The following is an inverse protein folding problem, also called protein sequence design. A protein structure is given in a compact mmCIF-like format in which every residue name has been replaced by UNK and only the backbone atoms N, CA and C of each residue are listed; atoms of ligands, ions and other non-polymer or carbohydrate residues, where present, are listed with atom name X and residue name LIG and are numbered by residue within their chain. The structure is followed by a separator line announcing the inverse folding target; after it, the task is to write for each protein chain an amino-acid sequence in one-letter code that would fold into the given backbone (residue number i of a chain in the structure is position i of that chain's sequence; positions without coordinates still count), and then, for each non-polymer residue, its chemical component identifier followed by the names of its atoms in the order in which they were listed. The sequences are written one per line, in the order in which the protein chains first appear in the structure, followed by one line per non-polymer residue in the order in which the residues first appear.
data_IF_135968842165
#
_entry.id   IF_135968842165
#
_cell.length_a   1.000
_cell.length_b   1.000
_cell.length_c   1.000
_cell.angle_alpha   90.00
_cell.angle_beta   90.00
_cell.angle_gamma   90.00
#
_symmetry.space_group_name_H-M   'P 1'
#
loop_
_entity.id
_entity.type
_entity.pdbx_description
1 polymer ?
#
# COMPACT_ATOMS: atom_id res chain seq x y z
N UNK A 1 5.69 -8.07 15.38
CA UNK A 1 6.97 -8.11 14.66
C UNK A 1 7.21 -7.16 14.83
N UNK A 2 6.81 -5.56 15.12
CA UNK A 2 7.45 -4.45 15.70
C UNK A 2 8.37 -4.51 17.30
N UNK A 3 7.67 -5.03 17.76
CA UNK A 3 7.94 -5.63 18.94
C UNK A 3 9.05 -6.36 19.54
N UNK A 4 9.47 -6.99 17.98
CA UNK A 4 10.39 -8.36 17.54
C UNK A 4 11.81 -7.46 16.80
N UNK A 5 11.74 -5.80 16.34
CA UNK A 5 12.31 -5.52 15.42
C UNK A 5 13.34 -4.53 15.81
N UNK A 6 14.77 -4.43 15.66
CA UNK A 6 15.29 -3.01 16.15
C UNK A 6 15.79 -2.50 14.93
N UNK A 7 15.64 -2.89 13.38
CA UNK A 7 16.53 -2.29 12.25
C UNK A 7 16.37 -0.60 12.04
N UNK A 8 14.79 -0.46 13.02
CA UNK A 8 14.17 1.02 12.76
C UNK A 8 15.30 1.41 14.05
N UNK A 9 16.31 1.16 14.76
CA UNK A 9 17.10 2.18 15.86
C UNK A 9 18.62 2.04 15.28
N UNK A 10 19.25 3.56 14.95
CA UNK A 10 20.03 4.06 14.42
C UNK A 10 21.19 2.77 15.27
N UNK A 11 22.28 2.94 13.95
CA UNK A 11 23.21 2.18 13.96
C UNK A 11 23.17 0.33 13.73
N UNK A 12 21.56 -0.09 13.65
CA UNK A 12 20.96 -1.14 13.52
C UNK A 12 21.15 -1.62 12.43
N UNK A 13 21.54 -2.31 11.69
CA UNK A 13 20.91 -2.90 10.45
C UNK A 13 20.97 -4.31 10.32
N UNK A 14 20.51 -4.73 9.47
CA UNK A 14 19.66 -6.50 9.08
C UNK A 14 20.66 -7.23 9.72
N UNK A 15 21.77 -6.70 9.27
CA UNK A 15 22.71 -8.04 9.73
C UNK A 15 23.19 -8.41 11.66
N UNK A 16 23.25 -6.79 11.85
CA UNK A 16 23.34 -6.36 13.64
C UNK A 16 22.08 -7.58 14.16
N UNK A 17 20.98 -6.91 13.49
CA UNK A 17 19.21 -7.63 14.13
C UNK A 17 19.48 -9.09 14.10
N UNK A 18 20.08 -9.12 12.54
CA UNK A 18 19.93 -11.04 13.05
C UNK A 18 21.05 -11.30 13.91
N UNK A 19 22.11 -10.74 14.08
CA UNK A 19 23.27 -11.44 15.24
C UNK A 19 22.39 -11.60 16.72
N UNK A 20 22.05 -10.00 16.93
CA UNK A 20 20.72 -10.11 18.07
C UNK A 20 19.82 -11.10 18.00
N UNK A 21 18.88 -11.45 17.59
CA UNK A 21 18.40 -12.63 17.45
C UNK A 21 18.66 -14.06 17.94
N UNK A 22 19.80 -14.12 16.77
CA UNK A 22 20.96 -15.72 16.71
C UNK A 22 21.23 -15.72 18.41
N UNK A 23 21.65 -14.80 18.89
CA UNK A 23 21.82 -14.81 20.81
C UNK A 23 20.52 -14.84 21.66
N UNK A 24 19.45 -15.13 20.86
CA UNK A 24 17.75 -15.54 21.76
C UNK A 24 17.45 -14.30 21.82
N UNK A 25 17.62 -13.51 21.80
CA UNK A 25 16.98 -12.30 22.41
C UNK A 25 16.01 -11.63 21.08
N UNK A 26 15.18 -11.66 21.46
CA UNK A 26 13.71 -11.77 20.32
C UNK A 26 12.44 -10.96 20.33
N UNK A 27 13.00 -9.87 20.76
CA UNK A 27 11.66 -8.94 21.62
C UNK A 27 12.87 -8.24 22.01
N UNK A 28 12.46 -6.22 22.30
CA UNK A 28 12.62 -5.21 22.90
C UNK A 28 13.03 -5.57 24.15
N UNK A 29 12.12 -6.43 25.31
CA UNK A 29 12.08 -6.33 26.43
C UNK A 29 13.40 -7.09 27.11
N UNK A 30 13.43 -8.44 25.87
CA UNK A 30 14.87 -9.51 25.53
C UNK A 30 16.11 -8.47 26.13
N UNK A 31 16.05 -7.51 25.35
CA UNK A 31 17.13 -6.70 24.84
C UNK A 31 17.45 -5.80 26.01
N UNK A 32 16.27 -5.16 26.80
CA UNK A 32 16.53 -4.63 28.01
C UNK A 32 16.98 -5.04 29.31
N UNK A 33 16.49 -6.43 29.33
CA UNK A 33 17.20 -8.02 30.47
C UNK A 33 17.91 -8.36 30.60
N UNK A 34 18.65 -8.33 28.88
CA UNK A 34 19.76 -9.04 28.50
C UNK A 34 20.18 -8.58 27.24
N UNK A 35 21.36 -7.51 27.39
CA UNK A 35 21.47 -6.92 26.25
C UNK A 35 23.31 -8.35 25.71
N UNK A 36 23.24 -7.94 24.40
CA UNK A 36 24.57 -8.85 23.64
C UNK A 36 25.57 -8.64 24.33
N UNK A 37 26.90 -9.46 24.76
CA UNK A 37 28.04 -8.48 24.85
C UNK A 37 28.72 -7.98 23.63
N UNK A 38 28.38 -8.35 22.90
CA UNK A 38 29.37 -8.27 21.48
C UNK A 38 28.54 -6.70 21.09
N UNK A 39 27.43 -5.95 21.42
CA UNK A 39 27.22 -4.85 21.65
C UNK A 39 27.83 -3.98 22.82
N UNK A 40 28.30 -2.84 22.48
CA UNK A 40 29.61 -1.65 23.30
C UNK A 40 28.47 -1.07 23.88
N UNK A 41 28.77 -0.47 25.66
CA UNK A 41 27.94 -0.34 26.66
C UNK A 41 27.44 0.82 25.97
N UNK A 42 28.21 1.54 25.56
CA UNK A 42 27.47 3.17 24.63
C UNK A 42 26.73 2.85 23.34
N UNK A 43 26.80 1.88 22.98
CA UNK A 43 25.99 1.38 21.70
C UNK A 43 24.84 0.61 22.44
N UNK A 44 24.56 0.23 23.68
CA UNK A 44 23.62 -0.58 24.66
C UNK A 44 22.87 0.65 25.23
N UNK A 45 23.20 1.48 25.77
CA UNK A 45 22.82 3.04 26.11
C UNK A 45 21.67 3.67 25.22
N UNK A 46 22.71 3.83 24.23
CA UNK A 46 21.70 4.25 22.82
C UNK A 46 20.50 3.46 22.31
N UNK A 47 20.62 2.53 22.30
CA UNK A 47 19.60 1.22 22.19
C UNK A 47 18.62 1.20 23.00
N UNK A 48 19.08 1.44 24.43
CA UNK A 48 17.70 1.74 25.43
C UNK A 48 17.33 2.65 25.51
N UNK A 49 17.54 4.07 25.10
CA UNK A 49 16.77 5.20 24.88
C UNK A 49 15.79 4.91 23.65
N UNK A 50 16.22 4.42 22.37
CA UNK A 50 15.24 3.80 21.38
C UNK A 50 14.58 2.94 21.28
N UNK A 51 14.60 1.97 22.43
CA UNK A 51 13.54 0.94 22.78
C UNK A 51 12.00 1.58 23.54
N UNK A 52 12.97 2.38 24.25
CA UNK A 52 11.43 3.39 25.52
C UNK A 52 11.18 3.88 24.26
N UNK A 53 11.63 4.81 23.15
CA UNK A 53 10.98 5.84 22.29
C UNK A 53 9.74 5.00 22.04
N UNK A 54 10.69 3.98 21.04
CA UNK A 54 9.80 3.18 20.08
C UNK A 54 8.49 2.26 21.03
N UNK A 55 8.93 1.65 22.37
CA UNK A 55 7.77 1.73 23.41
C UNK A 55 6.11 2.39 23.20
N UNK A 56 6.96 3.51 23.27
CA UNK A 56 6.20 4.89 23.37
C UNK A 56 5.23 5.20 22.03
N UNK A 57 6.27 5.20 21.33
CA UNK A 57 5.43 5.50 19.84
C UNK A 57 4.38 4.66 19.39
N UNK A 58 4.78 3.05 19.92
CA UNK A 58 3.60 2.07 19.91
C UNK A 58 2.33 1.99 20.65
N UNK A 59 2.61 2.72 21.73
CA UNK A 59 1.60 2.98 22.47
C UNK A 59 0.35 4.35 21.91
N UNK A 60 1.27 5.25 21.91
CA UNK A 60 0.29 6.61 21.29
C UNK A 60 0.49 5.90 19.89
N UNK A 61 0.03 5.09 19.43
CA UNK A 61 -0.46 4.55 17.92
C UNK A 61 0.39 5.32 17.01
N UNK A 62 1.68 5.86 17.17
CA UNK A 62 2.01 6.44 16.21
C UNK A 62 3.02 5.62 14.65
N UNK A 63 2.74 5.29 13.91
CA UNK A 63 3.28 4.60 12.69
C UNK A 63 4.29 5.22 12.27
N UNK A 64 4.06 6.20 11.90
CA UNK A 64 5.47 7.46 10.89
C UNK A 64 6.61 7.48 11.55
N UNK A 65 6.72 7.69 12.57
CA UNK A 65 8.01 7.28 13.81
C UNK A 65 8.91 5.92 13.00
N UNK A 66 8.05 5.08 12.98
CA UNK A 66 8.97 3.62 11.89
C UNK A 66 9.31 3.88 10.63
N UNK A 67 8.39 4.30 9.69
CA UNK A 67 8.47 4.29 8.58
C UNK A 67 9.49 5.34 7.76
N UNK A 68 9.89 6.62 9.07
CA UNK A 68 10.78 7.45 9.03
C UNK A 68 12.35 6.92 9.41
N UNK A 69 12.38 5.86 10.25
CA UNK A 69 13.32 5.55 10.46
C UNK A 69 14.08 4.09 9.88
N UNK A 70 12.89 3.57 9.15
CA UNK A 70 13.14 2.43 7.99
C UNK A 70 13.09 2.20 6.71
N UNK A 71 14.33 1.96 5.84
CA UNK A 71 13.96 1.80 4.19
C UNK A 71 12.58 0.88 3.91
N UNK A 72 12.33 1.96 2.96
CA UNK A 72 10.97 1.12 1.87
C UNK A 72 10.62 0.06 2.06
N UNK A 73 11.73 -1.15 2.10
CA UNK A 73 11.14 -2.40 1.40
C UNK A 73 11.04 -2.84 3.22
N UNK A 74 11.52 -2.71 3.97
CA UNK A 74 10.99 -2.72 5.75
C UNK A 74 9.75 -2.44 6.28
N UNK A 75 9.14 -1.25 5.33
CA UNK A 75 8.15 -0.73 5.92
C UNK A 75 6.86 -2.16 6.42
N UNK A 76 7.09 -3.30 5.83
CA UNK A 76 5.73 -4.35 5.77
C UNK A 76 6.01 -4.65 7.52
N UNK A 77 7.26 -4.86 8.62
CA UNK A 77 6.92 -4.82 9.78
C UNK A 77 5.93 -4.02 10.46
N UNK A 78 5.65 -2.61 10.19
CA UNK A 78 4.47 -2.05 10.79
C UNK A 78 3.05 -2.96 10.99
N UNK A 79 3.21 -3.86 9.71
CA UNK A 79 1.61 -3.41 8.95
C UNK A 79 0.80 -4.47 10.32
N UNK A 80 1.10 -6.17 10.49
CA UNK A 80 0.55 -6.40 11.70
C UNK A 80 -0.26 -5.27 12.93
N UNK A 81 0.58 -4.31 13.37
CA UNK A 81 0.67 -3.61 14.58
C UNK A 81 -0.92 -2.60 13.90
N UNK A 82 -0.60 -2.41 12.95
CA UNK A 82 -1.15 -1.05 12.54
C UNK A 82 -2.41 -1.23 11.25
N UNK A 83 -2.51 -2.74 11.11
CA UNK A 83 -3.55 -3.82 10.16
C UNK A 83 -5.19 -2.50 10.25
N UNK A 84 -5.78 -2.34 11.41
CA UNK A 84 -6.91 -2.15 11.89
C UNK A 84 -6.79 -0.50 11.39
N UNK A 85 -6.00 0.09 11.51
CA UNK A 85 -5.72 1.56 11.33
C UNK A 85 -5.00 2.22 9.85
N UNK A 86 -5.23 0.96 9.08
CA UNK A 86 -4.58 0.79 7.62
C UNK A 86 -5.95 1.37 6.29
N UNK A 87 -5.48 1.79 5.35
CA UNK A 87 -6.08 1.75 4.67
C UNK A 87 -5.57 1.57 2.74
N UNK A 88 -6.01 0.71 1.94
CA UNK A 88 -5.68 0.40 0.36
C UNK A 88 -5.71 1.68 -0.13
N UNK A 89 -5.49 1.99 -0.74
CA UNK A 89 -5.35 3.09 -1.29
C UNK A 89 -4.96 3.23 -3.24
N UNK A 90 -5.68 3.63 -4.11
CA UNK A 90 -5.41 3.61 -5.57
C UNK A 90 -6.38 4.74 -5.97
N UNK A 91 -5.88 5.24 -7.02
CA UNK A 91 -6.06 6.71 -8.21
C UNK A 91 -6.25 6.58 -9.38
N UNK A 92 -7.28 6.93 -9.85
CA UNK A 92 -7.37 7.30 -11.56
C UNK A 92 -7.47 8.62 -11.55
N UNK A 93 -6.90 8.75 -13.00
CA UNK A 93 -6.32 10.36 -13.48
C UNK A 93 -7.07 10.63 -15.05
N UNK A 94 -7.24 11.99 -15.50
CA UNK A 94 -7.28 12.26 -16.76
C UNK A 94 -5.80 12.11 -17.46
N UNK A 95 -4.95 12.00 -16.59
CA UNK A 95 -3.08 11.77 -17.25
C UNK A 95 -2.53 11.31 -16.54
N UNK A 96 -1.31 11.56 -16.63
CA UNK A 96 0.62 11.25 -15.83
C UNK A 96 0.69 12.96 -15.38
N UNK A 97 0.40 13.86 -15.62
CA UNK A 97 0.91 15.25 -15.29
C UNK A 97 -0.27 15.90 -14.65
N UNK A 98 0.48 15.85 -13.22
CA UNK A 98 0.19 16.86 -12.33
C UNK A 98 -0.29 18.23 -12.27
N UNK A 99 -0.41 18.91 -13.55
CA UNK A 99 -0.40 20.54 -13.77
C UNK A 99 -1.62 20.59 -15.04
N UNK A 100 -2.24 19.38 -15.35
CA UNK A 100 -3.04 19.45 -16.72
C UNK A 100 -3.68 17.96 -16.67
N UNK A 101 -3.63 17.58 -15.17
CA UNK A 101 -4.60 16.46 -15.41
C UNK A 101 -5.04 16.43 -13.47
N UNK A 102 -6.44 16.00 -13.82
CA UNK A 102 -7.48 15.75 -12.29
C UNK A 102 -7.75 14.39 -11.98
N UNK A 103 -8.07 14.22 -10.81
CA UNK A 103 -8.48 12.35 -10.62
C UNK A 103 -9.56 12.81 -10.65
N UNK A 104 -10.01 11.09 -10.97
CA UNK A 104 -11.29 10.99 -11.89
C UNK A 104 -12.01 10.13 -10.37
N UNK A 105 -11.28 9.23 -10.00
CA UNK A 105 -11.31 8.40 -9.43
C UNK A 105 -10.29 8.29 -8.23
N UNK A 106 -11.48 7.77 -6.98
CA UNK A 106 -10.44 7.48 -5.64
C UNK A 106 -11.02 5.90 -4.80
N UNK A 107 -10.21 5.14 -5.46
CA UNK A 107 -10.65 3.86 -4.32
C UNK A 107 -10.34 3.84 -3.04
N UNK A 108 -10.37 3.44 -1.80
CA UNK A 108 -10.20 2.91 -0.32
C UNK A 108 -10.84 1.98 0.05
N UNK A 109 -10.24 1.02 0.62
CA UNK A 109 -10.32 -0.36 1.29
C UNK A 109 -9.42 -0.65 2.76
N UNK A 110 -10.81 -0.77 3.93
CA UNK A 110 -9.71 -1.05 5.31
C UNK A 110 -9.81 -2.68 5.36
N UNK A 111 -10.20 -3.33 5.04
CA UNK A 111 -9.85 -4.35 5.38
C UNK A 111 -11.41 -5.11 5.63
N UNK A 112 -12.14 -4.05 5.24
CA UNK A 112 -13.91 -3.85 6.12
C UNK A 112 -14.87 -3.69 4.76
N UNK A 113 -14.63 -2.14 4.59
CA UNK A 113 -15.30 -1.39 4.13
C UNK A 113 -14.83 -0.70 2.34
N UNK A 114 -15.54 -0.66 1.69
CA UNK A 114 -14.91 -0.29 0.15
C UNK A 114 -15.34 1.13 -0.01
N UNK A 115 -14.89 2.23 0.20
CA UNK A 115 -15.02 3.36 -0.67
C UNK A 115 -15.01 3.78 -1.70
N UNK A 116 -15.53 4.41 -2.18
CA UNK A 116 -14.99 5.07 -3.68
C UNK A 116 -15.64 6.55 -3.90
N UNK A 117 -14.64 7.21 -4.94
CA UNK A 117 -15.04 8.87 -4.68
C UNK A 117 -15.01 8.86 -6.14
N UNK A 118 -15.92 10.06 -6.40
CA UNK A 118 -15.79 10.60 -8.11
C UNK A 118 -15.92 11.82 -8.46
N UNK A 119 -14.97 12.15 -9.37
CA UNK A 119 -14.86 13.80 -9.50
C UNK A 119 -15.99 14.27 -10.23
N UNK A 120 -16.52 15.29 -9.68
CA UNK A 120 -17.94 16.24 -9.85
C UNK A 120 -19.19 15.33 -9.01
N UNK A 121 -19.02 14.36 -8.23
CA UNK A 121 -19.89 13.79 -7.14
C UNK A 121 -19.31 14.02 -5.94
N UNK A 122 -18.99 13.16 -5.36
CA UNK A 122 -18.08 12.89 -3.84
C UNK A 122 -16.85 13.01 -3.79
N UNK A 123 -16.23 13.43 -5.08
CA UNK A 123 -14.63 13.24 -5.05
C UNK A 123 -13.88 14.16 -3.20
N UNK A 124 -14.63 15.01 -3.03
CA UNK A 124 -13.99 16.42 -1.94
C UNK A 124 -14.36 15.31 -0.47
N UNK A 125 -15.28 14.19 -0.15
CA UNK A 125 -15.52 13.56 1.11
C UNK A 125 -14.19 12.79 1.18
N UNK A 126 -13.51 12.55 0.13
CA UNK A 126 -12.09 11.60 0.15
C UNK A 126 -11.63 12.42 1.59
N UNK A 127 -11.49 14.15 1.79
CA UNK A 127 -10.20 14.39 2.61
C UNK A 127 -10.49 14.57 3.78
N UNK A 128 -11.96 14.37 4.32
CA UNK A 128 -12.48 13.85 5.76
C UNK A 128 -12.12 12.39 6.02
N UNK A 129 -12.45 11.70 5.19
CA UNK A 129 -12.32 10.06 5.12
C UNK A 129 -11.37 9.82 5.06
N UNK A 130 -10.27 10.31 4.77
CA UNK A 130 -8.71 9.45 4.72
C UNK A 130 -8.35 9.80 6.48
N UNK A 131 -8.65 10.94 7.00
CA UNK A 131 -8.31 11.09 8.20
C UNK A 131 -8.67 10.22 9.66
N UNK A 132 -8.90 9.16 9.12
CA UNK A 132 -9.81 7.96 10.10
C UNK A 132 -8.51 6.80 10.36
N UNK A 133 -7.36 6.75 9.34
CA UNK A 133 -6.56 5.93 9.12
C UNK A 133 -5.22 6.54 9.83
N UNK A 134 -4.30 5.80 9.91
CA UNK A 134 -2.74 5.90 10.66
C UNK A 134 -1.87 5.63 9.37
N UNK A 135 -2.34 4.47 8.79
CA UNK A 135 -1.39 4.06 6.99
C UNK A 135 -1.70 4.10 6.27
N UNK A 136 -1.10 4.18 5.50
CA UNK A 136 -2.15 4.51 3.49
C UNK A 136 -0.79 3.36 3.13
N UNK A 137 -1.86 2.48 2.01
CA UNK A 137 -0.93 1.29 1.23
C UNK A 137 -1.59 1.33 -0.22
N UNK A 138 -0.47 1.49 -0.84
CA UNK A 138 -0.67 1.49 -2.18
C UNK A 138 0.53 0.95 -3.01
N UNK A 139 0.22 0.36 -4.27
CA UNK A 139 1.28 0.50 -5.27
C UNK A 139 1.93 1.25 -5.88
N UNK A 140 3.28 1.38 -5.63
CA UNK A 140 3.89 2.67 -6.56
C UNK A 140 3.63 4.16 -5.96
N UNK A 141 2.53 4.39 -5.19
CA UNK A 141 1.54 5.51 -4.81
C UNK A 141 2.46 6.57 -4.40
N UNK A 142 4.25 6.36 -3.62
CA UNK A 142 5.45 7.46 -3.00
C UNK A 142 5.16 8.30 -4.30
N UNK A 143 5.50 7.69 -5.44
CA UNK A 143 6.09 8.23 -6.72
C UNK A 143 4.45 8.77 -7.57
N UNK A 144 3.18 8.65 -6.88
CA UNK A 144 2.35 8.65 -7.92
C UNK A 144 0.99 9.35 -7.38
N UNK A 145 0.13 8.51 -6.50
CA UNK A 145 -0.75 8.64 -5.85
C UNK A 145 -0.81 9.77 -4.90
N UNK A 146 0.25 9.97 -4.12
CA UNK A 146 0.39 10.91 -2.89
C UNK A 146 0.61 12.11 -3.60
N UNK A 147 1.51 12.23 -4.08
CA UNK A 147 1.75 13.50 -4.64
C UNK A 147 0.64 13.97 -5.75
N UNK A 148 -0.01 13.59 -6.43
CA UNK A 148 -1.21 13.95 -7.15
C UNK A 148 -2.48 14.29 -5.99
N UNK A 149 -3.02 13.40 -5.01
CA UNK A 149 -3.76 13.90 -3.90
C UNK A 149 -3.72 14.93 -3.36
N UNK A 150 -2.28 15.14 -2.36
CA UNK A 150 -1.70 16.47 -2.00
C UNK A 150 -1.80 17.77 -2.63
N UNK A 151 -1.83 17.45 -4.30
CA UNK A 151 -1.37 18.57 -5.13
C UNK A 151 -2.81 19.36 -5.55
N UNK A 152 -3.24 17.75 -6.15
CA UNK A 152 -5.29 18.35 -6.28
C UNK A 152 -6.04 19.22 -4.92
N UNK A 153 -5.74 18.34 -3.85
CA UNK A 153 -6.86 18.66 -3.29
C UNK A 153 -6.06 20.12 -1.82
N UNK A 154 -4.86 20.25 -2.31
CA UNK A 154 -3.73 21.03 -1.99
C UNK A 154 -4.05 20.74 -0.22
N UNK A 155 -3.51 19.38 0.08
CA UNK A 155 -3.58 18.97 1.43
C UNK A 155 -2.18 18.35 1.89
N UNK A 156 -1.48 17.78 3.00
CA UNK A 156 -0.45 17.18 3.48
C UNK A 156 -1.04 15.58 3.71
N UNK A 157 -0.49 14.26 3.27
CA UNK A 157 -0.83 13.31 4.01
C UNK A 157 0.22 12.87 4.76
N UNK A 158 0.00 13.06 6.24
CA UNK A 158 0.94 12.83 6.97
C UNK A 158 0.94 11.28 7.74
N UNK A 159 0.48 10.91 6.86
CA UNK A 159 0.68 9.61 7.35
C UNK A 159 1.41 8.18 7.13
N UNK A 160 2.05 7.24 8.05
CA UNK A 160 3.09 6.97 7.62
C UNK A 160 2.33 5.61 6.08
N UNK A 161 3.32 5.24 5.22
CA UNK A 161 3.26 5.12 3.64
C UNK A 161 3.88 3.40 3.48
N UNK A 162 2.77 2.69 3.94
CA UNK A 162 3.65 1.49 2.76
C UNK A 162 3.36 1.44 1.04
N UNK A 163 4.52 1.66 0.40
CA UNK A 163 4.27 1.35 -1.10
C UNK A 163 5.03 -0.35 -1.54
N UNK A 164 3.96 -0.96 -1.43
CA UNK A 164 3.75 -2.42 -1.97
C UNK A 164 4.85 -2.78 -2.89
N UNK A 165 5.47 -1.99 -3.97
CA UNK A 165 6.48 -1.64 -4.94
C UNK A 165 7.82 -2.10 -4.35
N UNK A 166 8.38 -1.56 -3.41
CA UNK A 166 9.31 -1.57 -2.57
C UNK A 166 9.01 -2.95 -1.64
N UNK A 167 8.29 -3.58 -0.74
CA UNK A 167 8.20 -4.49 -0.59
C UNK A 167 8.38 -5.78 -1.35
N UNK A 168 7.18 -5.87 -2.20
CA UNK A 168 7.27 -6.87 -2.97
C UNK A 168 8.85 -7.25 -3.87
N UNK A 169 9.84 -6.01 -4.60
CA UNK A 169 10.88 -6.07 -5.14
C UNK A 169 11.66 -6.76 -4.23
N UNK A 170 11.56 -6.30 -2.90
CA UNK A 170 12.63 -7.26 -2.41
C UNK A 170 12.29 -8.69 -1.72
N UNK A 171 11.31 -9.18 -2.06
CA UNK A 171 11.21 -10.32 -1.94
C UNK A 171 11.11 -11.34 -3.77
N UNK A 172 11.37 -10.40 -4.81
CA UNK A 172 11.75 -10.93 -6.04
C UNK A 172 10.52 -10.68 -6.85
N UNK A 173 9.32 -9.75 -6.69
CA UNK A 173 8.54 -9.54 -7.49
C UNK A 173 8.34 -8.55 -8.31
N UNK A 174 8.06 -8.10 -9.15
CA UNK A 174 8.52 -7.16 -9.78
C UNK A 174 7.45 -6.66 -11.54
N UNK A 175 7.60 -5.67 -11.82
CA UNK A 175 6.79 -5.45 -13.33
C UNK A 175 5.58 -4.52 -13.01
N UNK A 176 5.18 -4.36 -12.49
CA UNK A 176 3.93 -3.41 -11.96
C UNK A 176 2.97 -4.42 -11.44
N UNK A 177 2.03 -3.74 -10.70
CA UNK A 177 0.41 -4.18 -10.10
C UNK A 177 0.73 -5.48 -10.57
N UNK A 178 -0.37 -4.73 -12.29
CA UNK A 178 -1.02 -6.58 -12.63
C UNK A 178 -0.11 -7.63 -12.81
N UNK A 179 1.55 -7.73 -13.26
CA UNK A 179 2.82 -8.34 -13.14
C UNK A 179 2.62 -8.77 -11.62
N UNK A 180 2.79 -8.23 -10.45
CA UNK A 180 2.83 -9.11 -9.34
C UNK A 180 1.73 -9.74 -9.03
N UNK A 181 0.03 -9.16 -9.42
CA UNK A 181 -0.98 -9.93 -9.42
C UNK A 181 -1.13 -11.74 -10.32
N UNK A 182 -0.13 -11.39 -10.95
CA UNK A 182 -0.48 -12.56 -12.11
C UNK A 182 0.86 -13.37 -11.14
N UNK A 183 1.91 -12.81 -11.00
CA UNK A 183 2.77 -13.56 -10.37
C UNK A 183 2.34 -14.86 -8.87
N UNK A 184 1.21 -14.10 -8.35
CA UNK A 184 1.07 -14.22 -6.88
C UNK A 184 -0.57 -15.07 -7.17
N UNK A 185 -0.97 -15.32 -8.54
CA UNK A 185 -1.99 -16.45 -8.94
C UNK A 185 -3.67 -15.67 -8.71
N UNK A 186 -3.09 -13.98 -8.66
CA UNK A 186 -4.68 -13.45 -8.30
C UNK A 186 -4.97 -12.29 -9.74
N UNK A 187 -4.68 -12.66 -10.49
CA UNK A 187 -4.22 -11.67 -11.48
C UNK A 187 -5.87 -12.29 -12.40
N UNK A 188 -6.55 -11.15 -12.73
CA UNK A 188 -8.20 -11.19 -13.69
C UNK A 188 -7.84 -11.90 -14.60
N UNK A 189 -9.04 -13.23 -15.42
CA UNK A 189 -8.30 -13.12 -16.57
C UNK A 189 -9.43 -12.43 -17.82
N UNK A 190 -8.75 -11.07 -18.03
CA UNK A 190 -9.64 -10.51 -18.69
C UNK A 190 -9.18 -11.08 -19.93
N UNK A 191 -10.28 -11.15 -20.30
CA UNK A 191 -10.60 -11.59 -22.08
C UNK A 191 -9.84 -10.92 -23.32
N UNK A 192 -10.02 -9.48 -22.68
CA UNK A 192 -9.21 -8.09 -23.19
C UNK A 192 -7.33 -7.49 -23.46
N UNK A 193 -7.11 -8.30 -22.29
CA UNK A 193 -5.87 -7.61 -21.63
C UNK A 193 -5.89 -6.99 -20.62
N UNK A 194 -4.42 -6.75 -20.24
CA UNK A 194 -4.08 -5.46 -19.10
C UNK A 194 -4.99 -4.04 -19.89
N UNK A 195 -6.35 -3.85 -18.56
CA UNK A 195 -6.22 -2.72 -18.28
C UNK A 195 -4.83 -1.46 -17.59
N UNK A 196 -4.39 -0.43 -19.10
CA UNK A 196 -3.36 0.37 -17.98
C UNK A 196 -4.16 1.58 -18.34
N UNK A 197 -3.13 2.18 -17.35
CA UNK A 197 -3.74 3.64 -17.02
C UNK A 197 -4.27 4.38 -18.18
N UNK A 198 -3.99 4.14 -19.40
CA UNK A 198 -4.62 5.13 -20.56
C UNK A 198 -5.62 4.62 -20.79
N UNK A 199 -6.35 3.18 -20.80
CA UNK A 199 -7.53 2.83 -20.88
C UNK A 199 -8.47 3.32 -19.72
N UNK A 200 -8.23 3.45 -18.60
CA UNK A 200 -9.16 4.17 -17.74
C UNK A 200 -9.14 5.34 -18.29
N UNK A 201 -8.16 6.05 -18.56
CA UNK A 201 -8.56 7.91 -19.47
C UNK A 201 -9.38 7.46 -19.55
N UNK A 202 -9.47 6.49 -21.37
CA UNK A 202 -10.71 6.67 -21.95
C UNK A 202 -11.77 5.57 -21.29
N UNK A 203 -11.96 5.21 -20.30
CA UNK A 203 -13.20 4.92 -19.87
C UNK A 203 -13.76 6.24 -19.46
N UNK A 204 -13.12 6.98 -18.75
CA UNK A 204 -13.30 8.51 -17.95
C UNK A 204 -13.87 9.02 -19.54
N UNK A 205 -13.29 9.58 -20.35
CA UNK A 205 -13.67 10.21 -21.73
C UNK A 205 -14.93 9.70 -22.30
N UNK A 206 -15.11 8.12 -22.70
CA UNK A 206 -16.41 8.02 -22.93
C UNK A 206 -17.49 8.10 -21.55
N UNK A 207 -17.52 7.58 -20.82
CA UNK A 207 -18.32 8.34 -19.50
C UNK A 207 -18.58 9.99 -19.98
N UNK A 208 -17.95 11.09 -19.97
CA UNK A 208 -18.19 12.24 -19.78
C UNK A 208 -18.49 12.50 -21.07
N UNK A 209 -18.40 12.40 -22.41
CA UNK A 209 -18.46 12.71 -23.73
C UNK A 209 -19.63 12.26 -24.26
N UNK A 210 -20.02 10.70 -24.36
CA UNK A 210 -20.82 9.86 -24.26
C UNK A 210 -22.16 9.47 -23.28
N UNK A 211 -21.93 10.34 -22.26
CA UNK A 211 -22.96 9.78 -21.02
C UNK A 211 -22.93 8.81 -20.84
N UNK A 212 -21.60 7.49 -20.88
CA UNK A 212 -22.07 6.48 -20.76
C UNK A 212 -21.72 6.21 -19.48
N UNK A 213 -23.37 5.53 -18.80
CA UNK A 213 -22.72 5.15 -16.91
C UNK A 213 -21.73 4.04 -16.86
N UNK A 214 -22.23 3.11 -17.98
CA UNK A 214 -21.39 1.80 -17.69
C UNK A 214 -20.14 1.87 -17.87
N UNK A 215 -19.49 2.98 -18.47
CA UNK A 215 -18.14 3.41 -18.38
C UNK A 215 -17.53 3.53 -16.99
N UNK A 216 -18.16 4.41 -16.29
CA UNK A 216 -17.56 4.92 -15.14
C UNK A 216 -18.08 3.13 -14.06
N UNK A 217 -18.98 2.99 -14.12
CA UNK A 217 -18.41 1.98 -13.34
C UNK A 217 -18.23 0.32 -13.57
N UNK A 218 -17.73 0.72 -14.91
CA UNK A 218 -16.61 -0.50 -15.07
C UNK A 218 -15.22 0.28 -14.61
N UNK A 219 -14.87 1.59 -15.29
CA UNK A 219 -13.80 2.29 -14.27
C UNK A 219 -13.78 1.83 -12.99
N UNK A 220 -14.76 2.35 -12.15
CA UNK A 220 -14.42 2.10 -11.09
C UNK A 220 -14.42 0.14 -10.31
N UNK A 221 -14.48 -0.27 -11.36
CA UNK A 221 -14.54 -1.80 -11.19
C UNK A 221 -13.41 -2.20 -10.71
N UNK A 222 -12.85 -1.78 -12.14
CA UNK A 222 -11.34 -2.12 -11.97
C UNK A 222 -10.24 -0.99 -10.80
N UNK A 223 -10.92 0.16 -10.36
CA UNK A 223 -10.20 1.03 -9.31
C UNK A 223 -10.28 0.29 -7.96
N UNK A 224 -11.25 -0.16 -7.81
CA UNK A 224 -12.18 -1.03 -6.79
C UNK A 224 -11.16 -2.31 -6.44
N UNK A 225 -11.14 -2.88 -7.70
CA UNK A 225 -10.46 -4.24 -7.68
C UNK A 225 -9.05 -4.12 -7.37
N UNK A 226 -8.45 -3.14 -7.94
CA UNK A 226 -6.76 -2.92 -7.53
C UNK A 226 -6.66 -2.47 -6.02
N UNK A 227 -7.22 -1.89 -5.48
CA UNK A 227 -7.49 -1.60 -3.70
C UNK A 227 -8.01 -3.05 -3.15
N UNK A 228 -8.97 -3.67 -3.66
CA UNK A 228 -8.40 -5.27 -2.89
C UNK A 228 -7.84 -6.26 -3.15
N UNK A 229 -7.19 -6.14 -4.20
CA UNK A 229 -5.95 -7.21 -4.48
C UNK A 229 -4.42 -6.62 -3.65
N UNK A 230 -4.36 -4.83 -3.56
CA UNK A 230 -3.37 -4.40 -2.37
C UNK A 230 -3.73 -5.18 -1.27
N UNK A 231 -4.84 -5.89 -0.37
CA UNK A 231 -4.90 -6.36 0.86
C UNK A 231 -4.49 -7.68 0.27
N UNK A 232 -4.61 -8.49 0.13
CA UNK A 232 -4.12 -9.78 -0.74
C UNK A 232 -2.77 -9.50 -0.77
N UNK A 233 -1.97 -8.85 -1.29
CA UNK A 233 -0.67 -8.59 -1.71
C UNK A 233 0.06 -8.10 -0.60
N UNK A 234 -0.32 -7.28 0.15
CA UNK A 234 0.19 -6.93 1.62
C UNK A 234 0.30 -7.91 2.64
N UNK A 235 -0.77 -8.74 2.64
CA UNK A 235 -0.56 -10.51 3.49
C UNK A 235 0.08 -11.30 3.42
N UNK A 236 0.36 -11.59 2.02
CA UNK A 236 1.34 -12.46 1.78
C UNK A 236 2.95 -12.16 1.85
N UNK A 237 2.65 -10.75 1.20
CA UNK A 237 4.26 -10.17 1.63
C UNK A 237 5.10 -10.07 2.87
N UNK A 238 3.72 -9.72 3.37
CA UNK A 238 4.06 -9.42 5.34
C UNK A 238 4.19 -10.93 6.32
N UNK A 239 3.89 -12.29 5.04
CA UNK A 239 3.88 -13.85 5.73
C UNK A 239 4.91 -14.35 5.45
N UNK A 240 5.60 -13.93 3.94
CA UNK A 240 6.53 -14.45 3.42
C UNK A 240 7.81 -13.58 3.95
N UNK A 241 7.92 -12.14 4.61
CA UNK A 241 8.59 -11.76 5.22
C UNK A 241 8.99 -11.76 6.73
N UNK A 242 8.27 -12.12 7.70
CA UNK A 242 8.18 -12.69 8.83
C UNK A 242 8.95 -14.39 9.00
N UNK A 243 9.00 -14.59 8.04
CA UNK A 243 9.62 -16.32 8.08
C UNK A 243 11.06 -16.47 8.52
N UNK A 244 12.09 -15.00 8.18
CA UNK A 244 13.33 -15.41 9.08
C UNK A 244 13.53 -14.20 10.18
N UNK A 245 12.57 -14.42 10.80
CA UNK A 245 12.29 -13.40 11.80
C UNK A 245 11.64 -14.12 13.03
N UNK A 246 11.91 -13.77 14.15
CA UNK A 246 11.03 -14.51 15.26
C UNK A 246 9.63 -13.87 15.61
N UNK A 247 9.07 -13.45 14.95
CA UNK A 247 7.58 -13.27 14.42
C UNK A 247 7.00 -14.43 13.27
N UNK A 248 7.92 -15.67 13.18
CA UNK A 248 7.74 -16.19 12.11
C UNK A 248 6.38 -17.64 12.22
N UNK A 249 5.93 -17.28 13.49
CA UNK A 249 4.95 -18.38 14.07
C UNK A 249 3.46 -17.18 14.58
N UNK A 250 3.28 -16.25 14.02
CA UNK A 250 2.73 -15.00 13.99
C UNK A 250 1.96 -14.85 12.26
N UNK A 251 1.77 -15.38 11.67
CA UNK A 251 1.18 -14.55 10.37
C UNK A 251 0.03 -13.95 10.33
N UNK A 252 -0.27 -13.15 9.38
CA UNK A 252 -1.58 -12.33 9.29
C UNK A 252 -2.71 -13.42 8.82
N UNK A 253 -3.77 -13.73 8.45
CA UNK A 253 -4.87 -14.17 7.64
C UNK A 253 -5.05 -13.10 6.67
N UNK A 254 -5.97 -13.91 5.63
CA UNK A 254 -6.68 -12.53 4.89
C UNK A 254 -7.47 -13.05 5.46
N UNK A 255 -8.61 -11.46 5.19
CA UNK A 255 -9.99 -11.50 5.89
C UNK A 255 -10.66 -12.27 4.57
N UNK A 256 -12.39 -12.00 4.37
CA UNK A 256 -13.31 -12.60 3.49
C UNK A 256 -12.93 -11.45 2.35
N UNK A 257 -12.61 -11.56 1.03
CA UNK A 257 -12.37 -10.70 -0.08
C UNK A 257 -14.22 -10.24 -0.37
N UNK A 258 -14.36 -8.70 0.19
CA UNK A 258 -15.90 -8.41 -0.25
C UNK A 258 -16.31 -7.98 -1.34
N UNK A 259 -17.62 -8.31 -1.90
CA UNK A 259 -17.78 -8.12 -3.43
C UNK A 259 -17.41 -7.04 -3.94
N UNK A 260 -16.75 -6.99 -5.12
CA UNK A 260 -17.25 -5.21 -5.76
C UNK A 260 -18.55 -5.44 -6.36
N UNK A 261 -19.23 -3.69 -6.05
CA UNK A 261 -20.13 -3.59 -6.52
C UNK A 261 -20.48 -3.17 -7.53
N UNK A 262 -19.35 -2.71 -7.67
CA UNK A 262 -19.22 -2.75 -10.10
C UNK A 262 -19.09 -3.94 -10.85
N UNK A 263 -19.50 -3.93 -11.98
CA UNK A 263 -19.41 -5.18 -12.82
C UNK A 263 -18.81 -4.74 -13.85
N UNK A 264 -18.04 -5.08 -14.87
CA UNK A 264 -16.93 -4.51 -15.98
C UNK A 264 -18.15 -4.70 -16.77
N UNK A 265 -18.76 -3.81 -17.89
CA UNK A 265 -19.29 -3.59 -19.01
C UNK A 265 -18.75 -4.19 -19.80
N UNK A 266 -18.77 -5.25 -21.10
CA UNK A 266 -18.11 -6.32 -22.19
C UNK A 266 -18.34 -5.34 -23.39
N UNK A 267 -19.22 -4.72 -23.74
CA UNK A 267 -19.50 -3.96 -24.74
C UNK A 267 -18.75 -2.60 -24.49
N UNK A 268 -18.90 -1.89 -23.84
CA UNK A 268 -17.73 -0.49 -23.49
C UNK A 268 -16.23 -1.00 -23.61
N UNK A 269 -15.83 -2.13 -22.73
CA UNK A 269 -14.69 -2.32 -22.91
C UNK A 269 -13.87 -2.91 -24.38
N UNK A 270 -14.76 -3.39 -25.27
CA UNK A 270 -14.74 -3.68 -26.62
C UNK A 270 -14.45 -2.52 -27.49
N UNK A 271 -15.47 -1.52 -27.25
CA UNK A 271 -15.51 -0.22 -27.93
C UNK A 271 -13.88 0.57 -27.58
N UNK A 272 -13.95 0.88 -26.01
CA UNK A 272 -12.94 1.19 -25.17
C UNK A 272 -11.43 0.77 -26.01
N UNK A 273 -11.73 -0.24 -26.22
CA UNK A 273 -10.38 -1.44 -26.53
C UNK A 273 -10.57 -0.59 -28.06
N UNK A 274 -11.01 -0.36 -28.84
CA UNK A 274 -10.85 0.23 -30.05
C UNK A 274 -10.65 1.66 -30.33
N UNK A 275 -11.02 2.05 -29.45
CA UNK A 275 -10.38 3.66 -29.17
C UNK A 275 -9.08 3.98 -28.89
N UNK A 276 -8.73 3.07 -27.76
CA UNK A 276 -7.30 2.87 -27.41
C UNK A 276 -6.11 2.55 -28.46
N UNK A 277 -7.06 1.52 -29.24
CA UNK A 277 -5.94 1.35 -30.25
C UNK A 277 -5.71 1.81 -31.52
N UNK A 278 -6.74 2.93 -31.85
CA UNK A 278 -6.68 4.02 -32.59
C UNK A 278 -5.84 5.02 -32.62
N UNK A 279 -5.76 5.80 -31.18
CA UNK A 279 -4.78 6.59 -30.82
C UNK A 279 -3.28 5.82 -29.95
N UNK A 280 -3.23 5.00 -30.02
CA UNK A 280 -1.74 4.02 -29.80
C UNK A 280 -0.83 4.51 -31.30
N UNK A 281 -1.54 4.78 -31.99
CA UNK A 281 -0.78 4.58 -33.92
C UNK A 281 -1.22 6.00 -34.74
N UNK A 282 -1.76 6.76 -34.11
CA UNK A 282 -1.68 8.21 -34.29
C UNK A 282 -0.86 9.08 -33.73
#
# INVERSE_FOLDING_TARGET
MLYKSFFHIPTIGAATEKKIWNCGICSMDDFLDSPPDFISSKKKELIFGHIELSKEKIKNNDPVYFVENLPSKEHWRIFNQYRNSSVYLDIETTGLDFYHSHITSIAMYDGRKIKYYVYGRNLDDFVNDIKDYKVIITYNGKSFDIPFIEKFFNISLNHAHLDLRHILKSLGFSGGLKSCERQFGIGRKDLLGDVDGFFAVELWNDYIRRKNAKALETLLSYNIEDVLNLEYLMVEAYNRKILDTPAQNSPVFHGKKPLNPFKIDRETMAYVSRVVSINRFS
#
